data_IF_704321597406
#
_entry.id   IF_704321597406
#
_cell.length_a   1.000
_cell.length_b   1.000
_cell.length_c   1.000
_cell.angle_alpha   90.00
_cell.angle_beta   90.00
_cell.angle_gamma   90.00
#
_symmetry.space_group_name_H-M   'P 1'
#
loop_
_entity.id
_entity.type
_entity.pdbx_description
1 polymer ?
#
# COMPACT_ATOMS: atom_id res chain seq x y z
N UNK A 1 17.00 4.92 40.40
CA UNK A 1 17.58 5.51 39.58
C UNK A 1 19.21 5.04 39.32
N UNK A 2 19.33 4.79 38.31
CA UNK A 2 20.49 3.98 38.19
C UNK A 2 21.40 5.23 36.85
N UNK A 3 22.29 5.35 37.27
CA UNK A 3 23.16 5.58 36.04
C UNK A 3 24.49 5.07 35.91
N UNK A 4 24.87 4.92 34.47
CA UNK A 4 25.14 4.50 33.40
C UNK A 4 26.48 5.26 32.61
N UNK A 5 27.72 4.89 32.85
CA UNK A 5 28.70 5.83 31.79
C UNK A 5 28.74 5.51 30.62
N UNK A 6 28.80 6.47 29.79
CA UNK A 6 28.64 6.70 28.66
C UNK A 6 30.03 5.63 28.05
N UNK A 7 30.00 5.29 27.17
CA UNK A 7 31.45 4.63 26.63
C UNK A 7 32.30 5.45 25.67
N UNK A 8 31.49 6.51 25.44
CA UNK A 8 32.01 7.57 24.31
C UNK A 8 33.00 8.95 25.53
N UNK A 9 31.84 9.53 26.13
CA UNK A 9 32.21 10.62 26.66
C UNK A 9 32.49 10.46 28.44
N UNK A 10 32.48 9.28 29.02
CA UNK A 10 32.36 8.89 30.45
C UNK A 10 31.82 9.30 31.26
N UNK A 11 30.35 10.27 30.86
CA UNK A 11 29.60 10.70 31.56
C UNK A 11 28.70 9.69 31.68
N UNK A 12 27.99 10.35 33.17
CA UNK A 12 27.07 9.54 33.82
C UNK A 12 25.83 9.94 33.02
N UNK A 13 24.84 8.50 32.81
CA UNK A 13 23.97 8.87 32.08
C UNK A 13 22.47 8.31 32.55
N UNK A 14 21.67 8.53 32.55
CA UNK A 14 20.57 7.81 33.05
C UNK A 14 19.77 6.68 31.79
N UNK A 15 20.23 5.34 32.53
CA UNK A 15 19.62 4.13 32.32
C UNK A 15 18.54 4.26 30.98
N UNK A 16 17.44 4.61 31.14
CA UNK A 16 16.43 5.36 30.91
C UNK A 16 16.49 5.72 29.25
N UNK A 17 17.08 6.64 29.07
CA UNK A 17 17.89 7.31 28.07
C UNK A 17 18.40 6.47 26.57
N UNK A 18 17.56 6.96 25.28
CA UNK A 18 17.99 6.10 24.15
C UNK A 18 19.52 7.06 23.63
N UNK A 19 19.91 8.12 24.08
CA UNK A 19 20.45 8.47 23.53
C UNK A 19 22.08 9.23 25.17
N UNK A 20 23.47 9.43 25.07
CA UNK A 20 23.63 10.44 25.98
C UNK A 20 23.46 11.83 25.64
N UNK A 21 22.89 11.92 26.86
CA UNK A 21 22.72 13.81 27.33
C UNK A 21 23.73 14.42 27.12
N UNK A 22 25.20 13.79 27.33
CA UNK A 22 26.01 14.85 27.14
C UNK A 22 26.46 15.04 25.93
N UNK A 23 26.84 13.85 24.96
CA UNK A 23 27.42 13.47 23.75
C UNK A 23 27.05 13.42 22.74
N UNK A 24 25.60 13.59 22.83
CA UNK A 24 24.33 12.30 21.93
C UNK A 24 24.54 11.58 21.61
N UNK A 25 25.69 10.73 21.54
CA UNK A 25 25.80 9.87 21.53
C UNK A 25 24.71 8.31 22.08
N UNK A 26 24.47 7.40 20.58
CA UNK A 26 23.48 6.39 21.07
C UNK A 26 24.03 5.43 21.89
N UNK A 27 23.67 5.18 23.04
CA UNK A 27 24.20 4.20 24.24
C UNK A 27 23.33 2.98 24.01
N UNK A 28 22.53 3.02 23.67
CA UNK A 28 21.50 1.65 23.05
C UNK A 28 21.64 1.71 21.72
N UNK A 29 21.90 0.48 20.99
CA UNK A 29 21.80 0.76 19.61
C UNK A 29 20.32 0.80 19.16
N UNK A 30 20.36 1.58 18.57
CA UNK A 30 19.07 1.82 17.96
C UNK A 30 17.84 1.01 17.21
N UNK A 31 17.55 0.40 17.76
CA UNK A 31 16.42 -0.99 17.23
C UNK A 31 15.29 0.00 17.30
N UNK A 32 15.15 0.79 16.24
CA UNK A 32 13.62 1.33 16.54
C UNK A 32 12.75 -0.13 15.95
N UNK A 33 11.57 -0.17 17.35
CA UNK A 33 11.13 -1.47 17.42
C UNK A 33 10.40 -1.37 16.25
N UNK A 34 10.53 -2.73 16.08
CA UNK A 34 9.79 -4.00 14.70
C UNK A 34 8.20 -2.70 15.10
N UNK A 35 7.48 -2.81 15.93
CA UNK A 35 6.12 -1.72 16.07
C UNK A 35 5.99 -1.20 14.97
N UNK A 36 6.71 0.12 15.58
CA UNK A 36 6.89 1.54 15.00
C UNK A 36 7.03 1.42 13.43
N UNK A 37 7.40 0.20 13.02
CA UNK A 37 7.83 0.26 11.43
C UNK A 37 6.82 -0.46 11.05
N UNK A 38 5.94 -1.81 11.34
CA UNK A 38 4.42 -2.08 11.34
C UNK A 38 3.10 -1.13 11.36
N UNK A 39 3.50 0.03 12.12
CA UNK A 39 2.36 0.80 12.46
C UNK A 39 2.50 2.19 11.55
N UNK A 40 3.51 2.35 11.51
CA UNK A 40 3.40 2.89 9.69
C UNK A 40 3.34 2.35 8.59
N UNK A 41 3.60 1.26 8.40
CA UNK A 41 3.09 0.45 7.25
C UNK A 41 1.82 0.31 7.17
N UNK A 42 1.38 0.08 8.47
CA UNK A 42 -0.31 -0.22 8.64
C UNK A 42 -1.25 1.45 8.04
N UNK A 43 -0.63 2.52 8.79
CA UNK A 43 -0.80 3.30 8.33
C UNK A 43 -1.10 4.08 6.75
N UNK A 44 0.17 3.83 6.43
CA UNK A 44 0.65 4.06 4.56
C UNK A 44 -0.44 3.26 3.78
N UNK A 45 -0.56 2.17 4.01
CA UNK A 45 -0.58 0.58 2.95
C UNK A 45 -2.27 1.67 2.65
N UNK A 46 -3.47 1.58 3.35
CA UNK A 46 -4.35 2.01 2.86
C UNK A 46 -4.57 3.24 2.63
N UNK A 47 -3.77 4.46 2.95
CA UNK A 47 -3.73 5.79 2.35
C UNK A 47 -3.31 5.65 0.66
N UNK A 48 -1.81 4.95 1.02
CA UNK A 48 -1.50 4.55 -0.76
C UNK A 48 -2.74 3.67 -2.17
N UNK A 49 -3.05 2.79 -0.50
CA UNK A 49 -3.79 1.80 -1.95
C UNK A 49 -5.63 2.92 -2.45
N UNK A 50 -5.70 3.67 -1.62
CA UNK A 50 -6.67 5.21 -2.11
C UNK A 50 -6.18 5.56 -3.08
N UNK A 51 -4.76 6.53 -2.53
CA UNK A 51 -4.30 7.23 -3.89
C UNK A 51 -4.19 7.20 -5.46
N UNK A 52 -3.55 5.13 -4.64
CA UNK A 52 -3.28 4.78 -5.79
C UNK A 52 -4.33 4.31 -6.46
N UNK A 53 -5.81 3.64 -6.26
CA UNK A 53 -7.03 3.62 -6.77
C UNK A 53 -7.42 4.90 -7.72
N UNK A 54 -7.22 6.02 -7.07
CA UNK A 54 -7.71 7.18 -7.50
C UNK A 54 -7.31 7.59 -9.50
N UNK A 55 -5.74 7.46 -8.71
CA UNK A 55 -4.72 7.79 -9.94
C UNK A 55 -5.52 6.76 -11.00
N UNK A 56 -4.95 5.42 -10.93
CA UNK A 56 -5.47 4.23 -12.04
C UNK A 56 -6.22 4.46 -12.68
N UNK A 57 -7.77 4.81 -11.78
CA UNK A 57 -9.33 5.17 -12.12
C UNK A 57 -8.95 6.34 -13.33
N UNK A 58 -8.51 7.22 -12.97
CA UNK A 58 -7.78 8.45 -14.22
C UNK A 58 -6.99 8.04 -15.42
N UNK A 59 -6.10 6.83 -15.14
CA UNK A 59 -5.26 6.81 -16.19
C UNK A 59 -5.56 5.67 -16.76
N UNK A 60 -6.65 4.89 -16.66
CA UNK A 60 -7.53 3.78 -17.17
C UNK A 60 -8.21 4.34 -18.81
N UNK A 61 -7.57 4.16 -19.22
CA UNK A 61 -7.94 4.36 -21.01
C UNK A 61 -9.65 3.70 -21.28
N UNK A 62 -10.11 4.65 -21.36
CA UNK A 62 -11.49 3.85 -21.82
C UNK A 62 -11.45 2.43 -22.85
N UNK A 63 -11.82 1.62 -22.48
CA UNK A 63 -11.18 0.26 -23.71
C UNK A 63 -12.64 0.67 -24.33
N UNK A 64 -12.09 1.12 -25.66
CA UNK A 64 -13.63 1.22 -26.79
C UNK A 64 -14.23 0.33 -26.65
N UNK A 65 -15.50 0.74 -26.71
CA UNK A 65 -16.63 -0.53 -26.86
C UNK A 65 -16.12 -1.64 -28.26
N UNK A 66 -16.06 -2.87 -27.90
CA UNK A 66 -16.43 -3.44 -29.03
C UNK A 66 -17.00 -3.30 -29.85
N UNK A 67 -16.48 -2.96 -31.16
CA UNK A 67 -17.18 -2.47 -32.38
C UNK A 67 -18.74 -2.82 -32.58
N UNK A 68 -19.34 -1.97 -33.18
CA UNK A 68 -20.68 -2.40 -33.29
C UNK A 68 -20.85 -3.43 -34.34
N UNK A 69 -19.96 -4.12 -35.13
CA UNK A 69 -19.95 -5.49 -35.67
C UNK A 69 -20.42 -6.78 -35.02
N UNK A 70 -19.86 -6.55 -33.49
CA UNK A 70 -19.67 -7.91 -33.04
C UNK A 70 -21.07 -7.65 -32.17
N UNK A 71 -21.61 -6.66 -31.70
CA UNK A 71 -23.31 -6.61 -31.38
C UNK A 71 -24.09 -6.99 -32.45
N UNK A 72 -23.88 -6.49 -33.73
CA UNK A 72 -24.87 -6.73 -34.64
C UNK A 72 -24.48 -8.63 -34.84
N UNK A 73 -23.74 -9.22 -35.00
CA UNK A 73 -23.33 -10.72 -35.42
C UNK A 73 -24.01 -11.46 -33.98
N UNK A 74 -23.86 -11.03 -32.94
CA UNK A 74 -24.83 -11.86 -31.85
C UNK A 74 -26.19 -11.64 -32.05
N UNK A 75 -26.69 -10.20 -32.18
CA UNK A 75 -28.12 -10.21 -32.61
C UNK A 75 -28.70 -11.10 -33.74
N UNK A 76 -28.02 -11.21 -35.20
CA UNK A 76 -28.32 -12.00 -36.25
C UNK A 76 -28.35 -13.65 -35.99
N UNK A 77 -27.23 -13.79 -34.95
CA UNK A 77 -27.10 -15.42 -34.56
C UNK A 77 -28.40 -15.80 -33.85
N UNK A 78 -28.59 -14.91 -32.81
CA UNK A 78 -29.79 -15.14 -32.31
C UNK A 78 -30.98 -15.16 -32.35
N UNK A 79 -31.61 -14.52 -33.74
CA UNK A 79 -32.47 -14.16 -34.35
C UNK A 79 -32.82 -15.12 -35.16
N UNK A 80 -31.63 -15.74 -35.96
CA UNK A 80 -31.59 -17.23 -36.26
C UNK A 80 -31.89 -18.25 -35.49
N UNK A 81 -31.61 -18.19 -34.82
CA UNK A 81 -31.92 -19.56 -33.75
C UNK A 81 -32.99 -19.34 -33.81
N UNK A 82 -34.06 -18.43 -33.35
CA UNK A 82 -35.22 -18.16 -33.42
C UNK A 82 -35.76 -18.31 -34.16
N UNK A 83 -35.47 -18.40 -35.10
CA UNK A 83 -36.62 -18.50 -36.49
C UNK A 83 -36.60 -19.98 -36.74
N UNK A 84 -35.43 -20.89 -36.36
CA UNK A 84 -35.54 -22.12 -36.87
C UNK A 84 -36.49 -23.50 -35.58
N UNK A 85 -36.86 -22.17 -34.48
CA UNK A 85 -37.57 -22.49 -33.86
C UNK A 85 -38.90 -22.43 -33.80
N UNK A 86 -39.69 -22.09 -34.63
CA UNK A 86 -40.88 -21.69 -35.10
C UNK A 86 -41.48 -22.78 -36.03
N UNK A 87 -40.70 -23.05 -37.07
CA UNK A 87 -40.91 -23.64 -38.35
C UNK A 87 -40.74 -25.57 -38.40
N UNK A 88 -40.16 -25.79 -36.90
CA UNK A 88 -40.68 -27.62 -36.35
C UNK A 88 -41.62 -27.43 -35.26
#
# INVERSE_FOLDING_TARGET
>A
MTLVPCNVCGTLNSEDTEICLSCEFPIKGRRRPVIFQWAALLLLLPFAITGLSLAFNWLRPQRPPSSPAERTARFTVDNQHQTDRLFF
#
